data_IF_336097959541
#
_entry.id   IF_336097959541
#
_cell.length_a   1.000
_cell.length_b   1.000
_cell.length_c   1.000
_cell.angle_alpha   90.00
_cell.angle_beta   90.00
_cell.angle_gamma   90.00
#
_symmetry.space_group_name_H-M   'P 1'
#
loop_
_entity.id
_entity.type
_entity.pdbx_description
1 polymer ?
#
# COMPACT_ATOMS: atom_id res chain seq x y z
N UNK A 1 63.44 18.90 -56.57
CA UNK A 1 62.54 18.72 -56.26
C UNK A 1 62.25 17.17 -55.57
N UNK A 2 61.08 17.43 -54.78
CA UNK A 2 60.45 16.24 -54.22
C UNK A 2 60.78 14.99 -53.82
N UNK A 3 61.36 14.17 -52.49
CA UNK A 3 61.40 13.49 -52.17
C UNK A 3 59.78 12.73 -52.20
N UNK A 4 59.23 11.52 -52.88
CA UNK A 4 58.32 10.93 -52.30
C UNK A 4 58.05 9.50 -52.13
N UNK A 5 58.21 9.02 -51.00
CA UNK A 5 57.66 7.66 -50.88
C UNK A 5 56.30 7.34 -50.22
N UNK A 6 56.19 6.62 -50.54
CA UNK A 6 54.23 5.67 -50.43
C UNK A 6 54.19 6.08 -48.90
N UNK A 7 53.30 6.35 -47.97
CA UNK A 7 52.81 6.34 -46.42
C UNK A 7 52.45 4.80 -46.53
N UNK A 8 52.97 4.12 -45.41
CA UNK A 8 52.45 3.05 -44.93
C UNK A 8 51.36 3.01 -43.92
N UNK A 9 50.43 1.63 -44.13
CA UNK A 9 49.27 1.81 -43.71
C UNK A 9 49.48 1.75 -42.35
N UNK A 10 48.48 2.47 -41.31
CA UNK A 10 48.29 1.59 -39.85
C UNK A 10 47.04 1.96 -39.49
N UNK A 11 46.76 0.67 -39.60
CA UNK A 11 45.31 0.16 -39.26
C UNK A 11 45.08 0.89 -37.59
N UNK A 12 44.13 1.32 -37.49
CA UNK A 12 43.69 1.78 -35.83
C UNK A 12 43.16 0.78 -35.81
N UNK A 13 43.21 0.03 -35.38
CA UNK A 13 42.14 -0.80 -34.25
C UNK A 13 41.37 -0.16 -33.12
N UNK A 14 40.61 0.61 -33.86
CA UNK A 14 39.57 1.27 -32.10
C UNK A 14 38.96 -0.43 -31.45
N UNK A 15 39.55 -0.72 -30.48
CA UNK A 15 39.13 -1.44 -29.33
C UNK A 15 37.89 -0.95 -28.78
N UNK A 16 36.71 -1.00 -29.19
CA UNK A 16 35.51 -0.62 -28.53
C UNK A 16 35.11 -2.01 -27.51
N UNK A 17 35.76 -1.52 -26.19
CA UNK A 17 35.27 -2.38 -25.06
C UNK A 17 33.82 -2.14 -24.91
N UNK A 18 32.76 -2.40 -25.36
CA UNK A 18 31.20 -2.51 -25.18
C UNK A 18 31.41 -2.79 -23.65
N UNK A 19 31.40 -1.67 -22.54
CA UNK A 19 30.36 -2.21 -21.11
C UNK A 19 29.06 -2.61 -21.78
N UNK A 20 29.26 -4.05 -21.82
CA UNK A 20 27.54 -4.46 -21.22
C UNK A 20 27.28 -4.08 -19.78
N UNK A 21 26.53 -3.29 -19.59
CA UNK A 21 25.89 -2.71 -18.45
C UNK A 21 24.67 -3.89 -18.04
N UNK A 22 25.14 -4.86 -17.53
CA UNK A 22 23.94 -5.79 -17.11
C UNK A 22 22.89 -5.15 -16.46
N UNK A 23 21.94 -5.12 -17.01
CA UNK A 23 20.76 -4.33 -15.93
C UNK A 23 20.08 -5.58 -15.17
N UNK A 24 20.96 -5.38 -13.54
CA UNK A 24 19.88 -6.25 -13.48
C UNK A 24 18.16 -6.21 -13.58
N UNK A 25 17.67 -7.00 -13.74
CA UNK A 25 16.15 -7.03 -14.01
C UNK A 25 15.71 -7.11 -12.47
N UNK A 26 15.06 -6.75 -11.82
CA UNK A 26 15.26 -6.68 -10.38
C UNK A 26 13.70 -8.04 -10.44
N UNK A 27 14.79 -8.67 -9.81
CA UNK A 27 13.64 -10.25 -9.34
C UNK A 27 12.38 -9.94 -8.88
N UNK A 28 11.44 -10.39 -9.09
CA UNK A 28 10.10 -10.23 -8.76
C UNK A 28 10.38 -10.86 -7.08
N UNK A 29 9.17 -10.41 -6.30
CA UNK A 29 9.51 -10.37 -5.03
C UNK A 29 8.19 -11.71 -4.26
N UNK A 30 8.70 -12.78 -3.70
CA UNK A 30 8.03 -13.52 -3.27
C UNK A 30 6.26 -13.12 -2.67
N UNK A 31 5.49 -14.15 -3.25
CA UNK A 31 3.97 -13.55 -3.33
C UNK A 31 3.38 -14.60 -2.21
N UNK A 32 3.34 -14.16 -1.26
CA UNK A 32 2.33 -15.15 0.15
C UNK A 32 1.00 -14.84 -0.02
N UNK A 33 0.46 -16.33 -0.47
CA UNK A 33 -1.33 -16.48 -0.85
C UNK A 33 -1.39 -16.52 0.60
N UNK A 34 -2.13 -16.09 1.57
CA UNK A 34 -2.66 -16.27 3.31
C UNK A 34 -3.78 -17.31 3.16
N UNK A 35 -3.68 -18.70 2.17
CA UNK A 35 -4.92 -19.35 2.09
C UNK A 35 -5.48 -19.58 3.66
N UNK A 36 -4.85 -19.83 4.76
CA UNK A 36 -5.25 -19.72 6.28
C UNK A 36 -6.64 -19.26 6.81
N UNK A 37 -6.35 -17.67 6.15
CA UNK A 37 -6.82 -16.31 6.52
C UNK A 37 -9.04 -16.63 5.62
N UNK A 38 -8.68 -17.69 4.78
CA UNK A 38 -9.87 -17.72 4.44
C UNK A 38 -10.86 -18.59 5.46
N UNK A 39 -10.23 -19.08 5.95
CA UNK A 39 -11.10 -20.07 7.13
C UNK A 39 -11.18 -19.29 8.46
N UNK A 40 -10.55 -18.16 8.71
CA UNK A 40 -11.32 -16.84 9.46
C UNK A 40 -11.75 -16.42 8.93
N UNK A 41 -12.51 -16.05 7.48
CA UNK A 41 -13.15 -15.14 6.71
C UNK A 41 -12.73 -14.02 6.25
N UNK A 42 -11.19 -13.87 6.30
CA UNK A 42 -10.71 -12.50 5.79
C UNK A 42 -10.32 -13.07 4.33
N UNK A 43 -10.81 -12.14 3.65
CA UNK A 43 -10.94 -12.92 2.09
C UNK A 43 -11.03 -11.31 1.30
N UNK A 44 -10.36 -11.47 -0.39
CA UNK A 44 -11.02 -10.63 -1.25
C UNK A 44 -12.32 -10.25 -1.24
N UNK A 45 -12.84 -9.52 -2.04
CA UNK A 45 -14.42 -8.99 -2.76
C UNK A 45 -14.82 -10.09 -3.25
N UNK A 46 -13.83 -11.14 -3.94
CA UNK A 46 -14.63 -12.57 -4.63
C UNK A 46 -14.35 -13.75 -3.62
N UNK A 47 -14.11 -13.13 -2.63
CA UNK A 47 -13.77 -14.85 -1.30
C UNK A 47 -12.32 -15.08 -1.51
N UNK A 48 -11.78 -14.76 -2.41
CA UNK A 48 -9.82 -15.12 -2.64
C UNK A 48 -9.08 -14.98 -1.15
N UNK A 49 -8.34 -15.65 -1.10
CA UNK A 49 -7.38 -15.54 -0.01
C UNK A 49 -6.80 -13.89 -0.40
N UNK A 50 -6.14 -13.27 1.32
CA UNK A 50 -5.90 -12.00 0.68
C UNK A 50 -4.11 -12.26 0.39
N UNK A 51 -3.29 -11.54 -0.09
CA UNK A 51 -1.89 -11.57 -0.44
C UNK A 51 -1.41 -10.52 -0.13
N UNK A 52 0.06 -10.81 0.36
CA UNK A 52 0.85 -9.94 0.60
C UNK A 52 2.45 -10.04 -0.69
N UNK A 53 3.43 -9.63 -0.65
CA UNK A 53 4.83 -9.30 -1.15
C UNK A 53 5.92 -9.68 0.14
N UNK A 54 6.49 -10.26 0.20
CA UNK A 54 7.49 -10.08 1.40
C UNK A 54 9.11 -10.67 0.75
N UNK A 55 10.12 -9.58 1.51
CA UNK A 55 11.32 -9.35 0.67
C UNK A 55 11.98 -9.07 2.65
N UNK A 56 12.68 -10.49 2.85
CA UNK A 56 13.29 -10.91 4.00
C UNK A 56 14.39 -9.82 4.30
N UNK A 57 14.73 -9.06 5.23
CA UNK A 57 15.89 -7.85 5.99
C UNK A 57 16.66 -8.95 6.31
N UNK A 58 17.92 -8.04 6.20
CA UNK A 58 19.27 -8.79 6.17
C UNK A 58 20.13 -7.52 7.65
N UNK A 59 21.46 -8.38 8.21
CA UNK A 59 22.39 -7.53 8.59
C UNK A 59 21.42 -7.07 9.80
N UNK A 60 21.87 -5.12 9.81
CA UNK A 60 21.53 -4.69 11.18
C UNK A 60 20.19 -4.19 10.73
N UNK A 61 19.03 -4.39 9.50
CA UNK A 61 17.81 -4.11 9.13
C UNK A 61 16.71 -5.17 9.09
N UNK A 62 17.63 -6.73 9.72
CA UNK A 62 16.59 -7.60 9.73
C UNK A 62 15.63 -7.90 11.31
N UNK A 63 15.41 -6.90 12.07
CA UNK A 63 14.52 -6.38 12.91
C UNK A 63 13.77 -5.05 12.69
N UNK A 64 14.06 -4.88 11.91
CA UNK A 64 13.49 -3.45 10.87
C UNK A 64 12.31 -4.02 10.06
N UNK A 65 11.19 -3.31 10.15
CA UNK A 65 9.90 -3.56 9.02
C UNK A 65 9.67 -2.30 8.29
N UNK A 66 9.36 -2.85 7.42
CA UNK A 66 8.38 -1.79 6.58
C UNK A 66 7.21 -2.25 5.84
N UNK A 67 6.11 -2.37 6.15
CA UNK A 67 4.49 -2.35 5.62
C UNK A 67 4.05 -1.62 4.65
N UNK A 68 3.69 -2.23 3.48
CA UNK A 68 3.45 -0.75 2.29
C UNK A 68 2.37 -1.16 2.34
N UNK A 69 0.86 -0.54 1.88
CA UNK A 69 -0.54 -0.51 1.63
C UNK A 69 -0.61 -0.08 -0.24
N UNK A 70 -0.74 -0.99 -0.90
CA UNK A 70 -1.43 -0.75 -2.01
C UNK A 70 -2.38 0.42 -2.21
N UNK A 71 -2.26 0.98 -2.96
CA UNK A 71 -3.61 1.82 -2.96
C UNK A 71 -4.31 1.39 -4.51
N UNK A 72 -5.58 2.04 -5.13
CA UNK A 72 -6.65 1.47 -5.81
C UNK A 72 -7.77 1.81 -6.20
N UNK A 73 -7.98 3.30 -5.34
CA UNK A 73 -8.93 4.09 -5.13
C UNK A 73 -10.29 3.01 -4.26
N UNK A 74 -11.83 2.95 -4.69
CA UNK A 74 -12.37 2.26 -3.56
C UNK A 74 -13.71 1.97 -4.64
N UNK A 75 -14.73 0.93 -3.82
CA UNK A 75 -15.60 0.73 -4.95
C UNK A 75 -17.18 1.30 -4.01
N UNK A 76 -18.47 2.13 -4.14
CA UNK A 76 -19.01 2.65 -3.37
C UNK A 76 -20.44 2.31 -3.79
N UNK A 77 -20.54 1.73 -4.72
CA UNK A 77 -21.81 0.74 -4.75
C UNK A 77 -21.86 -0.73 -4.94
N UNK A 78 -22.28 -1.30 -4.97
CA UNK A 78 -22.27 -2.88 -5.06
C UNK A 78 -22.01 -3.32 -6.84
N UNK A 79 -22.36 -2.48 -7.58
CA UNK A 79 -22.14 -2.60 -8.85
C UNK A 79 -20.88 -2.25 -9.36
N UNK A 80 -20.27 -1.35 -8.49
CA UNK A 80 -18.62 -1.37 -8.51
C UNK A 80 -18.04 -1.91 -7.74
N UNK A 81 -18.32 -2.51 -7.00
CA UNK A 81 -17.53 -3.73 -6.42
C UNK A 81 -17.57 -4.87 -7.33
N UNK A 82 -18.99 -5.21 -8.32
CA UNK A 82 -18.81 -6.21 -8.56
C UNK A 82 -18.04 -6.21 -9.88
N UNK A 83 -17.22 -4.86 -10.29
CA UNK A 83 -17.05 -4.71 -11.31
C UNK A 83 -15.18 -5.16 -10.88
N UNK A 84 -15.08 -4.52 -9.84
CA UNK A 84 -13.68 -4.43 -8.72
C UNK A 84 -13.21 -6.02 -8.47
N UNK A 85 -14.26 -7.17 -8.10
CA UNK A 85 -13.91 -8.35 -7.86
C UNK A 85 -13.73 -8.84 -9.27
N UNK A 86 -13.81 -8.68 -10.08
CA UNK A 86 -13.58 -9.29 -11.67
C UNK A 86 -12.10 -9.00 -12.11
N UNK A 87 -11.04 -8.35 -11.34
CA UNK A 87 -9.72 -8.08 -11.63
C UNK A 87 -8.86 -7.76 -10.37
N UNK A 88 -7.89 -7.48 -10.61
CA UNK A 88 -7.19 -7.74 -9.35
C UNK A 88 -6.67 -6.85 -8.08
N UNK A 89 -7.74 -5.47 -7.88
CA UNK A 89 -7.91 -5.02 -7.19
C UNK A 89 -9.17 -5.57 -6.52
N UNK A 90 -10.14 -6.89 -6.68
CA UNK A 90 -10.80 -7.07 -5.88
C UNK A 90 -10.58 -8.44 -6.11
N UNK A 91 -9.90 -9.46 -6.55
CA UNK A 91 -9.68 -10.81 -6.17
C UNK A 91 -8.03 -11.44 -6.19
N UNK A 92 -7.74 -11.65 -5.60
CA UNK A 92 -6.24 -12.60 -5.91
C UNK A 92 -6.07 -13.38 -6.66
N UNK A 93 -6.53 -13.68 -7.58
CA UNK A 93 -6.75 -14.85 -8.66
C UNK A 93 -6.41 -13.85 -10.38
N UNK A 94 -6.34 -12.36 -10.01
CA UNK A 94 -5.83 -11.80 -10.84
C UNK A 94 -4.41 -11.02 -10.71
N UNK A 95 -4.18 -10.94 -9.69
CA UNK A 95 -3.14 -10.63 -9.18
C UNK A 95 -1.52 -11.26 -9.60
N UNK A 96 -0.85 -10.14 -10.50
CA UNK A 96 0.84 -10.89 -10.95
C UNK A 96 1.67 -10.74 -9.64
N UNK A 97 2.60 -11.28 -9.84
CA UNK A 97 3.91 -10.63 -9.19
C UNK A 97 4.34 -9.41 -9.36
N UNK A 98 5.33 -8.57 -8.55
CA UNK A 98 5.95 -7.59 -8.62
C UNK A 98 7.24 -7.94 -8.27
N UNK A 99 8.28 -6.81 -8.50
CA UNK A 99 9.45 -6.44 -8.52
C UNK A 99 9.07 -4.97 -7.20
N UNK A 100 9.86 -4.98 -6.00
CA UNK A 100 9.77 -3.44 -5.06
C UNK A 100 10.81 -2.46 -5.68
N UNK A 101 10.70 -1.29 -5.62
CA UNK A 101 11.23 -0.32 -5.91
C UNK A 101 11.09 0.82 -4.77
N UNK A 102 11.22 2.05 -4.94
CA UNK A 102 11.53 3.00 -3.67
C UNK A 102 11.88 2.72 -2.77
N UNK A 103 10.67 3.37 -1.57
CA UNK A 103 11.24 2.40 0.17
C UNK A 103 11.49 0.89 -0.17
N UNK A 104 10.72 0.26 -1.06
CA UNK A 104 10.72 -1.15 -0.80
C UNK A 104 12.02 -1.55 -1.61
N UNK A 105 12.40 -0.70 -2.32
CA UNK A 105 13.68 -1.48 -3.52
C UNK A 105 14.77 -1.90 -2.27
N UNK A 106 15.27 -2.97 -2.59
CA UNK A 106 16.32 -3.52 -2.24
C UNK A 106 18.01 -3.08 -2.76
N UNK A 107 18.20 -2.12 -3.62
CA UNK A 107 19.10 -1.33 -4.08
C UNK A 107 19.78 -0.49 -3.19
N UNK A 108 20.60 -0.28 -2.09
CA UNK A 108 21.05 0.52 -1.45
C UNK A 108 21.90 1.83 -2.13
N UNK A 109 22.06 1.93 -3.09
CA UNK A 109 22.18 2.82 -4.15
C UNK A 109 20.71 3.96 -3.90
N UNK A 110 20.21 3.19 -4.56
CA UNK A 110 18.32 4.25 -4.52
C UNK A 110 17.70 3.74 -3.12
N UNK A 111 17.96 2.97 -2.60
CA UNK A 111 17.28 3.05 -1.02
C UNK A 111 18.29 3.19 0.26
N UNK A 112 18.95 4.01 0.67
CA UNK A 112 20.11 3.69 1.35
C UNK A 112 19.67 3.78 2.92
N UNK A 113 18.35 4.12 3.42
CA UNK A 113 18.22 3.89 4.51
C UNK A 113 17.56 2.38 4.95
N UNK A 114 16.59 2.05 4.04
CA UNK A 114 15.71 1.03 4.37
C UNK A 114 15.49 -0.74 3.55
N UNK A 115 17.15 -0.34 2.63
CA UNK A 115 17.28 -1.72 1.70
C UNK A 115 17.68 -2.86 2.21
N UNK A 116 17.88 -3.06 3.21
CA UNK A 116 17.99 -4.10 4.43
C UNK A 116 16.74 -4.67 5.18
N UNK A 117 16.29 -3.66 5.37
CA UNK A 117 14.31 -3.93 5.98
C UNK A 117 14.38 -4.97 5.88
N UNK A 118 12.70 -5.68 6.59
CA UNK A 118 11.99 -6.51 6.26
C UNK A 118 10.59 -5.39 5.71
N UNK A 119 10.70 -5.78 4.11
CA UNK A 119 9.76 -5.37 3.21
C UNK A 119 8.60 -5.85 2.45
N UNK A 120 7.51 -5.63 3.25
CA UNK A 120 5.99 -6.09 2.82
C UNK A 120 5.77 -5.10 1.78
N UNK A 121 4.83 -5.85 0.77
CA UNK A 121 3.95 -4.68 -0.16
C UNK A 121 1.94 -5.79 0.27
N UNK A 122 1.36 -5.24 1.18
CA UNK A 122 0.48 -5.83 1.04
C UNK A 122 -0.50 -5.44 -0.14
N UNK A 123 -1.22 -6.16 -0.83
CA UNK A 123 -2.32 -6.42 -2.10
C UNK A 123 -3.09 -5.83 -1.58
N UNK A 124 -3.62 -4.78 -2.69
CA UNK A 124 -5.21 -4.61 -2.21
C UNK A 124 -6.19 -4.69 -2.96
N UNK A 125 -7.21 -5.42 -2.14
CA UNK A 125 -8.33 -6.06 -2.41
C UNK A 125 -9.84 -6.13 -2.08
N UNK A 126 -9.83 -5.41 -1.00
CA UNK A 126 -11.02 -5.19 -0.60
C UNK A 126 -11.80 -3.97 -0.53
N UNK A 127 -11.59 -2.76 -1.30
CA UNK A 127 -12.07 -1.40 -1.89
C UNK A 127 -12.53 -0.87 -0.93
N UNK A 128 -12.11 -0.85 0.33
CA UNK A 128 -12.19 0.34 1.55
C UNK A 128 -11.14 0.63 2.53
N UNK A 129 -9.99 0.24 2.09
CA UNK A 129 -8.65 1.19 2.46
C UNK A 129 -8.41 -0.05 3.94
N UNK A 130 -8.59 -1.01 3.72
CA UNK A 130 -8.87 -2.12 4.77
C UNK A 130 -9.41 -1.72 6.16
N UNK A 131 -10.78 -1.08 6.08
CA UNK A 131 -11.87 -0.88 7.06
C UNK A 131 -12.93 -1.60 7.41
N UNK A 132 -13.79 -2.35 5.82
CA UNK A 132 -14.99 -2.87 5.82
C UNK A 132 -14.82 -3.88 6.07
N UNK A 133 -15.99 -4.76 6.98
CA UNK A 133 -16.04 -5.78 7.93
C UNK A 133 -17.79 -5.96 7.60
N UNK A 134 -18.06 -6.75 6.87
CA UNK A 134 -19.71 -6.79 7.04
C UNK A 134 -20.05 -8.30 7.05
N UNK A 135 -20.28 -8.96 7.94
CA UNK A 135 -20.63 -10.29 8.44
C UNK A 135 -21.13 -11.50 7.15
N UNK A 136 -22.70 -10.23 6.68
CA UNK A 136 -23.00 -10.99 5.55
C UNK A 136 -22.53 -11.62 4.26
N UNK A 137 -22.61 -12.63 3.74
CA UNK A 137 -22.56 -12.46 2.29
C UNK A 137 -23.74 -11.53 1.28
N UNK A 138 -22.91 -10.76 0.14
CA UNK A 138 -24.19 -10.44 -0.65
C UNK A 138 -24.23 -11.78 -1.07
N UNK A 139 -26.01 -11.91 -1.26
CA UNK A 139 -26.42 -13.54 -1.74
C UNK A 139 -26.72 -13.23 -3.30
N UNK A 140 -26.75 -12.39 -3.94
CA UNK A 140 -26.87 -12.23 -5.52
C UNK A 140 -25.78 -12.06 -6.38
N UNK A 141 -24.68 -11.24 -5.73
CA UNK A 141 -23.09 -11.32 -6.00
C UNK A 141 -22.22 -11.28 -6.14
N UNK A 142 -22.49 -12.51 -4.36
CA UNK A 142 -20.78 -12.86 -3.78
C UNK A 142 -19.88 -12.10 -3.25
N UNK A 143 -20.35 -10.89 -2.75
CA UNK A 143 -19.28 -9.52 -2.46
C UNK A 143 -19.18 -10.11 -1.16
N UNK A 144 -17.89 -10.05 -0.58
CA UNK A 144 -17.42 -9.92 0.53
C UNK A 144 -16.69 -9.04 0.79
N UNK A 145 -17.07 -8.06 2.21
CA UNK A 145 -16.37 -6.84 2.69
C UNK A 145 -15.63 -7.03 3.70
N UNK A 146 -14.53 -7.69 3.37
CA UNK A 146 -13.85 -8.27 4.77
C UNK A 146 -12.18 -7.28 5.13
N UNK A 147 -12.29 -6.16 4.39
CA UNK A 147 -11.03 -5.15 4.75
C UNK A 147 -10.50 -5.38 6.12
N UNK A 148 -11.05 -5.26 7.17
CA UNK A 148 -10.47 -5.69 8.45
C UNK A 148 -9.96 -6.84 8.59
N UNK A 149 -10.77 -7.62 8.70
CA UNK A 149 -10.49 -8.99 8.69
C UNK A 149 -8.82 -9.10 7.64
N UNK A 150 -8.77 -8.68 6.39
CA UNK A 150 -7.35 -8.86 5.76
C UNK A 150 -6.14 -8.40 6.28
N UNK A 151 -6.56 -7.14 6.61
CA UNK A 151 -5.85 -6.14 7.67
C UNK A 151 -5.27 -7.22 8.73
N UNK A 152 -6.20 -7.76 9.77
CA UNK A 152 -5.79 -8.86 10.71
C UNK A 152 -5.48 -9.41 10.78
N UNK A 153 -5.79 -10.58 9.38
CA UNK A 153 -4.65 -12.09 9.60
C UNK A 153 -3.38 -11.73 8.63
N UNK A 154 -3.18 -10.51 8.11
CA UNK A 154 -2.03 -9.97 7.43
C UNK A 154 -0.95 -9.68 8.58
N UNK A 155 -1.22 -8.45 9.13
CA UNK A 155 -0.76 -8.23 10.80
C UNK A 155 -0.11 -9.40 11.44
N UNK A 156 -1.55 -10.31 11.50
CA UNK A 156 -1.23 -11.50 12.68
C UNK A 156 -0.10 -12.38 11.94
N UNK A 157 0.10 -12.30 10.60
CA UNK A 157 1.33 -13.38 10.21
C UNK A 157 2.31 -12.75 9.76
N UNK A 158 2.46 -11.42 9.68
CA UNK A 158 3.85 -10.39 9.72
C UNK A 158 4.53 -11.00 11.06
N UNK A 159 3.61 -10.35 12.52
CA UNK A 159 3.71 -10.86 13.58
C UNK A 159 4.54 -11.86 13.80
N UNK A 160 4.01 -12.91 13.46
CA UNK A 160 4.48 -14.30 13.19
C UNK A 160 5.73 -14.73 12.64
N UNK A 161 6.19 -13.80 11.81
CA UNK A 161 7.02 -14.00 11.04
C UNK A 161 8.16 -13.07 11.82
N UNK A 162 8.11 -12.80 12.51
CA UNK A 162 8.90 -11.95 13.53
C UNK A 162 9.09 -9.88 13.42
N UNK A 163 8.11 -9.54 13.54
CA UNK A 163 7.44 -8.69 13.29
C UNK A 163 6.96 -8.04 14.36
N UNK A 164 6.93 -8.90 15.57
CA UNK A 164 6.47 -8.94 16.86
C UNK A 164 8.09 -8.56 17.59
N UNK A 165 8.71 -8.85 17.02
CA UNK A 165 10.05 -8.64 17.87
C UNK A 165 10.65 -7.32 16.93
N UNK A 166 10.03 -6.66 16.23
CA UNK A 166 10.68 -5.40 15.67
C UNK A 166 11.07 -4.52 16.77
N UNK A 167 12.32 -3.39 16.34
CA UNK A 167 13.20 -2.68 16.70
C UNK A 167 12.20 -0.65 16.17
N UNK A 168 12.26 -1.20 15.11
CA UNK A 168 11.41 -0.19 14.24
C UNK A 168 10.55 -0.68 13.25
N UNK A 169 9.56 -0.44 12.98
CA UNK A 169 8.37 -0.64 12.40
C UNK A 169 8.09 0.92 11.35
N UNK A 170 8.01 0.85 10.02
CA UNK A 170 6.81 1.79 9.06
C UNK A 170 5.80 1.23 8.53
N UNK A 171 5.09 1.54 9.19
CA UNK A 171 3.66 1.21 7.88
C UNK A 171 3.26 2.52 7.34
N UNK A 172 3.23 2.20 5.68
CA UNK A 172 3.45 3.11 4.83
C UNK A 172 2.16 2.70 3.50
N UNK A 173 1.97 3.78 2.31
CA UNK A 173 1.11 3.42 1.88
C UNK A 173 0.97 4.70 1.05
N UNK A 174 0.56 4.35 -0.93
CA UNK A 174 0.12 5.31 -1.60
C UNK A 174 -1.45 5.13 -1.81
N UNK A 175 -1.75 6.62 -1.69
CA UNK A 175 -3.47 7.09 -1.96
C UNK A 175 -4.21 5.95 -1.14
N UNK A 176 -5.47 5.46 -1.90
CA UNK A 176 -6.63 4.64 -0.80
C UNK A 176 -5.10 3.49 0.06
N UNK A 177 -4.45 3.38 0.03
CA UNK A 177 -3.23 2.94 1.04
C UNK A 177 -2.49 3.80 1.60
N UNK A 178 -2.15 5.15 1.16
CA UNK A 178 -1.89 5.79 2.35
C UNK A 178 -2.76 6.36 2.89
N UNK A 179 -3.96 6.56 2.66
CA UNK A 179 -5.28 6.83 3.80
C UNK A 179 -5.16 5.78 4.69
N UNK A 180 -5.47 4.21 4.22
CA UNK A 180 -5.26 2.98 5.37
C UNK A 180 -3.85 3.16 6.32
N UNK A 181 -2.75 3.64 5.99
CA UNK A 181 -1.64 4.06 6.93
C UNK A 181 -1.99 5.29 7.91
N UNK A 182 -2.72 5.86 7.68
CA UNK A 182 -3.59 7.05 8.31
C UNK A 182 -4.66 6.44 9.30
N UNK A 183 -5.62 5.77 8.57
CA UNK A 183 -6.67 4.96 9.54
C UNK A 183 -5.81 4.20 10.68
N UNK A 184 -4.94 3.17 10.05
CA UNK A 184 -4.71 1.99 10.99
C UNK A 184 -3.18 2.43 11.55
N UNK A 185 -2.81 3.50 11.68
CA UNK A 185 -1.79 3.89 12.48
C UNK A 185 -1.29 3.33 13.83
N UNK A 186 -2.08 4.12 14.54
CA UNK A 186 -2.44 4.00 16.23
C UNK A 186 -2.49 2.15 16.73
N UNK A 187 -3.42 1.90 15.58
CA UNK A 187 -3.46 0.19 15.83
C UNK A 187 -2.26 -0.43 15.73
N UNK A 188 -1.42 -0.06 14.12
CA UNK A 188 -0.77 -0.86 14.19
C UNK A 188 0.84 -0.67 15.40
N UNK A 189 1.05 0.59 15.88
CA UNK A 189 1.82 0.96 16.71
C UNK A 189 1.32 -0.06 17.88
N UNK A 190 0.47 0.10 18.77
CA UNK A 190 -0.22 -1.28 19.62
C UNK A 190 -0.12 -2.48 19.36
N UNK A 191 0.18 -3.08 18.40
CA UNK A 191 0.59 -4.36 18.25
C UNK A 191 2.00 -4.61 17.98
N UNK A 192 2.96 -3.49 18.29
CA UNK A 192 3.92 -3.71 18.26
C UNK A 192 4.74 -3.19 19.79
N UNK A 193 6.12 -3.89 20.00
CA UNK A 193 6.52 -3.80 21.62
C UNK A 193 6.68 -2.33 21.85
N UNK A 194 6.25 -1.98 23.22
CA UNK A 194 6.30 -0.85 23.72
C UNK A 194 7.54 0.46 23.48
N UNK A 195 9.04 -0.78 23.28
CA UNK A 195 10.00 0.21 22.74
C UNK A 195 9.95 0.20 21.32
N UNK A 196 9.21 -0.25 20.49
CA UNK A 196 9.51 -0.52 19.11
C UNK A 196 9.67 1.52 18.84
N UNK A 197 10.37 1.61 17.52
CA UNK A 197 9.98 3.38 16.75
C UNK A 197 8.85 2.83 15.72
N UNK A 198 8.05 3.75 16.15
CA UNK A 198 7.05 2.72 14.87
C UNK A 198 6.38 4.54 14.60
N UNK A 199 6.39 4.71 13.02
CA UNK A 199 6.02 6.01 12.64
C UNK A 199 4.80 5.47 11.05
N UNK A 200 4.42 6.04 10.61
CA UNK A 200 3.74 6.06 9.82
C UNK A 200 3.54 6.63 8.78
N UNK A 201 4.14 6.42 6.99
CA UNK A 201 3.96 7.26 5.80
C UNK A 201 2.80 6.99 5.35
N UNK A 202 2.00 8.33 4.96
CA UNK A 202 0.49 8.95 4.25
C UNK A 202 1.30 9.46 2.91
N UNK A 203 1.31 8.70 1.62
CA UNK A 203 1.86 9.11 0.11
C UNK A 203 0.50 9.19 -0.42
N UNK A 204 0.23 10.61 -0.98
CA UNK A 204 -1.40 10.37 -1.70
C UNK A 204 -2.60 10.27 -1.14
N UNK A 205 -2.54 10.09 -0.13
CA UNK A 205 -3.66 9.50 1.33
C UNK A 205 -4.10 11.02 2.17
N UNK A 206 -3.94 11.85 1.66
CA UNK A 206 -4.04 12.85 2.57
C UNK A 206 -5.60 13.64 1.24
N UNK A 207 -6.66 13.31 1.34
CA UNK A 207 -7.73 13.96 1.12
C UNK A 207 -8.54 14.87 2.13
N UNK A 208 -8.61 15.69 1.47
CA UNK A 208 -9.20 17.35 1.40
C UNK A 208 -10.63 17.34 1.89
N UNK A 209 -11.40 17.13 3.24
CA UNK A 209 -12.64 16.88 3.11
C UNK A 209 -13.41 18.79 2.72
N UNK A 210 -13.65 19.37 1.19
CA UNK A 210 -13.67 20.36 1.09
C UNK A 210 -14.65 20.27 0.12
N UNK A 211 -15.21 21.82 0.02
CA UNK A 211 -16.20 21.82 -1.79
C UNK A 211 -15.38 21.87 -2.85
N UNK A 212 -15.62 20.80 -3.77
CA UNK A 212 -14.46 21.39 -5.23
C UNK A 212 -15.70 22.78 -5.35
N UNK A 213 -15.40 22.78 -6.89
CA UNK A 213 -15.65 24.22 -7.97
C UNK A 213 -16.37 24.32 -8.48
N UNK A 214 -17.66 23.37 -8.25
CA UNK A 214 -18.96 23.34 -8.96
C UNK A 214 -19.90 23.39 -7.31
N UNK A 215 -19.38 23.67 -6.38
CA UNK A 215 -20.02 23.87 -4.84
C UNK A 215 -20.39 22.39 -4.15
N UNK A 216 -20.06 21.20 -4.40
CA UNK A 216 -20.70 19.75 -4.00
C UNK A 216 -19.12 19.60 -3.41
N UNK A 217 -20.03 18.36 -2.17
CA UNK A 217 -18.65 17.69 -1.51
C UNK A 217 -18.55 16.26 -2.03
N UNK A 218 -18.04 16.18 -3.47
CA UNK A 218 -17.94 14.72 -3.95
C UNK A 218 -17.12 13.78 -3.11
N UNK A 219 -16.04 14.20 -2.45
CA UNK A 219 -15.42 13.39 -2.00
C UNK A 219 -15.88 12.70 -0.35
N UNK A 220 -16.82 13.81 0.48
CA UNK A 220 -17.47 13.26 1.42
C UNK A 220 -18.58 12.34 1.50
N UNK A 221 -19.44 12.44 -0.11
CA UNK A 221 -20.06 11.55 -0.66
C UNK A 221 -20.06 10.16 -0.73
N UNK A 222 -18.60 10.51 -1.20
CA UNK A 222 -17.77 9.60 -1.49
C UNK A 222 -17.51 8.22 -0.67
N UNK A 223 -16.45 9.15 0.43
CA UNK A 223 -16.44 8.50 1.59
C UNK A 223 -17.54 8.12 2.51
N UNK A 224 -18.65 8.56 2.11
CA UNK A 224 -19.64 8.50 3.23
C UNK A 224 -20.16 7.31 2.40
N UNK A 225 -20.13 6.91 1.24
CA UNK A 225 -20.71 5.60 0.33
C UNK A 225 -20.21 4.40 1.09
N UNK A 226 -18.83 4.42 0.73
CA UNK A 226 -17.53 3.53 0.85
C UNK A 226 -17.72 3.16 2.58
N UNK A 227 -17.82 4.28 3.48
CA UNK A 227 -17.88 3.70 5.18
C UNK A 227 -19.38 2.83 5.14
N UNK A 228 -20.61 3.28 4.46
CA UNK A 228 -21.42 2.73 4.83
C UNK A 228 -21.96 1.13 4.44
N UNK A 229 -21.33 0.80 2.66
CA UNK A 229 -21.49 0.07 1.73
C UNK A 229 -20.19 -0.99 2.31
N UNK A 230 -19.38 -0.56 3.05
CA UNK A 230 -18.55 -2.05 3.50
C UNK A 230 -18.54 -2.17 5.44
N UNK A 231 -19.20 -1.21 5.77
CA UNK A 231 -19.51 -1.49 7.29
C UNK A 231 -18.20 -1.34 8.16
N UNK A 232 -17.54 -0.13 7.94
CA UNK A 232 -16.52 0.57 8.14
C UNK A 232 -16.28 0.61 9.56
N UNK A 233 -17.37 1.87 10.25
CA UNK A 233 -17.34 2.18 11.51
C UNK A 233 -16.67 1.42 12.51
N UNK A 234 -16.42 0.09 12.65
CA UNK A 234 -16.28 -0.33 13.87
C UNK A 234 -14.42 -0.24 13.75
N UNK A 235 -14.01 0.09 12.91
CA UNK A 235 -12.76 -0.04 12.56
C UNK A 235 -12.25 0.89 11.77
N UNK A 236 -12.73 1.89 12.15
CA UNK A 236 -12.32 3.46 11.94
C UNK A 236 -11.78 3.69 13.71
N UNK A 237 -10.61 4.81 13.52
CA UNK A 237 -10.34 5.46 14.88
C UNK A 237 -11.33 5.76 15.98
N UNK A 238 -11.77 5.28 17.09
CA UNK A 238 -12.32 5.40 18.23
C UNK A 238 -12.44 7.30 18.28
N UNK A 239 -11.29 7.52 18.38
CA UNK A 239 -11.05 8.85 19.00
C UNK A 239 -11.12 9.58 17.65
N UNK A 240 -12.01 9.46 16.79
CA UNK A 240 -12.16 10.30 15.57
C UNK A 240 -13.62 10.06 15.86
N UNK A 241 -14.22 8.76 15.79
CA UNK A 241 -15.50 8.41 15.66
C UNK A 241 -16.22 9.12 17.07
N UNK A 242 -15.91 8.86 18.10
CA UNK A 242 -16.42 9.78 19.13
C UNK A 242 -16.71 11.04 18.76
N UNK A 243 -16.11 11.78 18.14
CA UNK A 243 -16.36 13.43 17.74
C UNK A 243 -17.51 14.14 16.79
N UNK A 244 -16.71 13.09 15.22
CA UNK A 244 -17.64 13.88 13.90
C UNK A 244 -18.09 12.16 13.73
N UNK A 245 -18.76 12.34 12.74
CA UNK A 245 -19.81 11.00 11.63
C UNK A 245 -18.58 9.94 11.58
N UNK A 246 -18.89 9.42 11.55
CA UNK A 246 -17.61 7.92 10.81
C UNK A 246 -16.96 8.43 9.45
N UNK A 247 -17.71 9.11 8.44
CA UNK A 247 -17.40 9.51 6.87
C UNK A 247 -16.56 10.48 7.47
N UNK A 248 -16.41 11.01 8.18
CA UNK A 248 -15.33 12.27 8.38
C UNK A 248 -13.98 11.74 8.55
N UNK A 249 -14.07 10.64 9.23
CA UNK A 249 -13.21 9.96 9.72
C UNK A 249 -12.02 9.36 8.85
N UNK A 250 -12.39 9.48 7.42
CA UNK A 250 -12.09 9.17 6.26
C UNK A 250 -11.16 10.41 5.55
N UNK A 251 -11.00 11.49 6.05
CA UNK A 251 -10.30 12.25 6.18
C UNK A 251 -9.22 12.33 7.01
N UNK A 252 -8.20 12.83 6.74
CA UNK A 252 -6.94 12.76 7.97
C UNK A 252 -7.03 13.89 8.64
N UNK A 253 -7.45 14.77 7.96
CA UNK A 253 -7.88 15.81 8.70
C UNK A 253 -8.75 16.38 10.39
N UNK A 254 -9.90 15.04 10.18
CA UNK A 254 -10.26 14.93 11.28
C UNK A 254 -10.08 13.56 12.28
N UNK A 255 -8.65 12.95 11.74
CA UNK A 255 -7.71 11.65 12.61
C UNK A 255 -7.02 12.31 13.29
N UNK A 256 -6.22 13.01 12.54
CA UNK A 256 -4.82 13.55 12.53
C UNK A 256 -4.37 14.00 14.17
N UNK A 257 -5.96 15.20 14.60
CA UNK A 257 -5.75 15.93 16.04
C UNK A 257 -5.83 15.05 17.25
N UNK A 258 -6.21 13.79 17.05
CA UNK A 258 -6.06 12.68 18.39
C UNK A 258 -5.60 11.59 18.19
N UNK A 259 -4.57 11.52 17.17
CA UNK A 259 -3.25 10.51 16.59
C UNK A 259 -2.36 10.69 17.31
N UNK A 260 -1.89 9.20 18.28
CA UNK A 260 -0.84 9.47 18.68
C UNK A 260 1.23 9.08 17.91
N UNK A 261 0.87 8.09 16.83
CA UNK A 261 1.55 8.05 16.63
C UNK A 261 2.21 9.10 15.38
N UNK A 262 3.87 9.14 15.21
CA UNK A 262 3.94 9.85 14.65
C UNK A 262 3.85 9.62 12.68
N UNK A 263 2.97 10.33 12.20
CA UNK A 263 2.77 10.16 10.56
C UNK A 263 3.82 11.03 9.48
N UNK A 264 4.09 11.17 8.71
CA UNK A 264 4.62 11.65 7.25
C UNK A 264 3.92 11.61 7.01
N UNK A 265 3.16 13.13 5.97
CA UNK A 265 2.48 13.06 4.71
C UNK A 265 2.97 13.84 3.56
N UNK A 266 3.17 12.73 2.48
CA UNK A 266 3.77 12.89 1.59
C UNK A 266 2.40 12.97 0.39
N UNK A 267 2.16 14.71 0.11
CA UNK A 267 0.65 14.98 -0.55
C UNK A 267 0.99 16.11 -1.93
N UNK A 268 1.01 15.61 -3.01
CA UNK A 268 0.64 16.59 -4.40
C UNK A 268 -0.02 17.49 -4.05
N UNK A 269 0.25 18.91 -4.08
CA UNK A 269 -0.44 19.98 -3.97
C UNK A 269 -1.83 20.08 -4.63
N UNK A 270 -1.89 19.37 -5.74
CA UNK A 270 -2.82 19.48 -6.76
C UNK A 270 -2.82 17.96 -7.14
N UNK A 271 -3.18 17.22 -6.16
CA UNK A 271 -3.51 15.76 -6.30
C UNK A 271 -4.77 15.20 -7.43
N UNK A 272 -4.48 14.17 -8.28
CA UNK A 272 -5.32 14.02 -9.08
C UNK A 272 -6.70 13.38 -8.81
N UNK A 273 -6.55 12.55 -8.07
CA UNK A 273 -8.12 12.10 -7.50
C UNK A 273 -8.47 13.22 -6.17
N UNK A 274 -7.85 13.73 -6.05
CA UNK A 274 -8.39 15.23 -5.02
C UNK A 274 -9.33 16.14 -5.83
N UNK A 275 -8.12 16.53 -7.19
CA UNK A 275 -9.13 17.25 -8.11
C UNK A 275 -10.20 16.87 -9.01
N UNK A 276 -10.04 15.52 -9.66
CA UNK A 276 -10.79 14.70 -10.61
C UNK A 276 -11.23 13.36 -10.62
N UNK A 277 -12.08 13.07 -9.14
CA UNK A 277 -12.23 12.04 -8.56
C UNK A 277 -12.86 10.93 -9.47
N UNK A 278 -11.93 10.54 -10.53
CA UNK A 278 -12.82 9.60 -11.73
C UNK A 278 -12.04 9.75 -12.48
N UNK A 279 -10.45 10.43 -12.93
CA UNK A 279 -10.04 9.95 -14.23
C UNK A 279 -8.71 8.60 -13.67
#
# INVERSE_FOLDING_TARGET
MAFGLPPAAAAVVTLVLGLAAASAVADDVEMVFLKSAVAKGAVCLDGSAPVYHFSPGSGTGANNWIVHMEGGGWCKTPEECVIRKGNFRGSSKFMKPLSFSGILGGNQQFNPDFYNWNRVKVRYCDGSSFTGDVEEVDSKTNLHFRGARVWDAIIEDLLNKGMSKAKSAILSGCSAGGLSAVLHCDKFKDLLPPSAFVKCVSDAGYFIDGTDITGNKFVRTTFKSVVTLHGSVKNLPSSCTSRVSPELCFFPQHVLPTMKTPLFILNAAYDSWQEHPGA
#
